data_IF_363715832488
#
_entry.id   IF_363715832488
#
_cell.length_a   1.000
_cell.length_b   1.000
_cell.length_c   1.000
_cell.angle_alpha   90.00
_cell.angle_beta   90.00
_cell.angle_gamma   90.00
#
_symmetry.space_group_name_H-M   'P 1'
#
loop_
_entity.id
_entity.type
_entity.pdbx_description
1 polymer ?
#
# COMPACT_ATOMS: atom_id res chain seq x y z
N UNK A 1 -0.17 -17.75 -5.57
CA UNK A 1 -0.98 -17.74 -7.08
C UNK A 1 0.18 -17.01 -7.90
N UNK A 2 -0.41 -15.68 -7.56
CA UNK A 2 0.50 -14.49 -8.10
C UNK A 2 1.88 -14.84 -8.14
N UNK A 3 1.95 -15.17 -7.27
CA UNK A 3 4.08 -15.60 -7.28
C UNK A 3 4.53 -16.82 -7.73
N UNK A 4 3.66 -17.88 -7.37
CA UNK A 4 4.09 -19.23 -7.37
C UNK A 4 3.39 -20.06 -9.03
N UNK A 5 2.17 -19.53 -9.17
CA UNK A 5 1.26 -20.07 -10.41
C UNK A 5 1.32 -18.99 -11.66
N UNK A 6 1.70 -17.73 -11.31
CA UNK A 6 1.99 -17.11 -12.65
C UNK A 6 0.65 -16.93 -13.14
N UNK A 7 -0.60 -16.45 -12.83
CA UNK A 7 -2.14 -16.59 -13.06
C UNK A 7 -2.43 -15.31 -13.88
N UNK A 8 -2.86 -15.79 -15.36
CA UNK A 8 -2.94 -14.54 -16.69
C UNK A 8 -4.14 -13.76 -16.38
N UNK A 9 -4.84 -14.00 -15.04
CA UNK A 9 -5.97 -13.34 -14.49
C UNK A 9 -5.52 -11.73 -13.34
N UNK A 10 -4.29 -12.39 -13.51
CA UNK A 10 -3.72 -11.13 -12.01
C UNK A 10 -2.86 -10.29 -13.79
N UNK A 11 -2.81 -10.49 -14.87
CA UNK A 11 -1.71 -9.77 -15.91
C UNK A 11 -2.79 -8.46 -16.12
N UNK A 12 -2.50 -7.79 -16.57
CA UNK A 12 -2.85 -6.35 -17.55
C UNK A 12 -2.73 -6.82 -18.90
N UNK A 13 -4.30 -6.92 -19.26
CA UNK A 13 -4.69 -7.32 -20.80
C UNK A 13 -4.31 -6.55 -21.62
N UNK A 14 -3.76 -7.00 -22.84
CA UNK A 14 -3.16 -6.04 -23.66
C UNK A 14 -4.45 -5.57 -24.38
N UNK A 15 -5.81 -5.11 -24.51
CA UNK A 15 -6.61 -4.51 -24.65
C UNK A 15 -6.53 -2.73 -23.94
N UNK A 16 -5.86 -2.80 -22.52
CA UNK A 16 -6.41 -1.84 -21.35
C UNK A 16 -4.71 -0.99 -21.68
N UNK A 17 -5.65 0.59 -22.10
CA UNK A 17 -4.44 1.23 -22.49
C UNK A 17 -3.77 1.90 -21.07
N UNK A 18 -2.33 1.33 -20.94
CA UNK A 18 -1.53 2.15 -19.75
C UNK A 18 -0.21 2.69 -20.36
N UNK A 19 -0.46 3.88 -19.66
CA UNK A 19 1.03 4.96 -19.96
C UNK A 19 2.04 3.67 -19.74
N UNK A 20 3.19 3.79 -21.03
CA UNK A 20 4.27 3.41 -20.97
C UNK A 20 5.50 3.28 -19.53
N UNK A 21 5.66 3.82 -19.30
CA UNK A 21 6.00 4.14 -17.45
C UNK A 21 5.38 2.93 -16.22
N UNK A 22 4.24 2.77 -16.89
CA UNK A 22 3.50 2.41 -15.42
C UNK A 22 3.86 0.59 -15.61
N UNK A 23 3.75 -0.11 -16.75
CA UNK A 23 4.75 -1.61 -16.38
C UNK A 23 5.82 -1.45 -16.01
N UNK A 24 6.67 -0.68 -16.38
CA UNK A 24 8.04 -0.63 -15.58
C UNK A 24 8.11 -0.55 -14.45
N UNK A 25 6.71 0.30 -13.75
CA UNK A 25 7.20 1.34 -12.34
C UNK A 25 6.40 0.17 -11.33
N UNK A 26 5.67 -0.71 -12.03
CA UNK A 26 5.13 -1.70 -10.66
C UNK A 26 6.14 -2.41 -10.23
N UNK A 27 7.35 -3.24 -11.17
CA UNK A 27 8.05 -4.19 -9.97
C UNK A 27 8.80 -3.15 -9.25
N UNK A 28 9.28 -2.19 -10.14
CA UNK A 28 10.13 -1.29 -8.62
C UNK A 28 9.50 -0.95 -7.44
N UNK A 29 8.43 -0.73 -7.50
CA UNK A 29 7.26 0.00 -6.54
C UNK A 29 7.21 -1.36 -5.58
N UNK A 30 6.55 -2.55 -6.01
CA UNK A 30 6.43 -3.63 -5.65
C UNK A 30 7.92 -3.85 -4.74
N UNK A 31 9.21 -3.58 -5.33
CA UNK A 31 10.22 -4.28 -4.74
C UNK A 31 10.77 -2.92 -3.24
N UNK A 32 10.50 -1.56 -3.66
CA UNK A 32 10.84 -0.75 -2.57
C UNK A 32 10.12 -1.00 -1.46
N UNK A 33 8.14 -1.09 -1.73
CA UNK A 33 7.20 -1.11 -1.01
C UNK A 33 8.24 -2.28 0.09
N UNK A 34 8.06 -4.09 -0.89
CA UNK A 34 8.52 -4.96 -0.10
C UNK A 34 9.73 -5.07 0.93
N UNK A 35 10.76 -4.45 0.33
CA UNK A 35 11.90 -4.04 0.85
C UNK A 35 11.60 -3.30 2.47
N UNK A 36 11.05 -2.29 2.11
CA UNK A 36 10.30 -0.83 3.37
C UNK A 36 9.79 -2.33 4.44
N UNK A 37 8.77 -2.87 3.84
CA UNK A 37 8.30 -3.72 5.16
C UNK A 37 9.12 -4.57 6.13
N UNK A 38 9.55 -5.36 4.65
CA UNK A 38 10.36 -6.07 5.48
C UNK A 38 11.77 -6.22 6.23
N UNK A 39 12.39 -4.46 5.99
CA UNK A 39 13.64 -4.13 6.78
C UNK A 39 13.20 -3.59 7.77
N UNK A 40 11.82 -2.60 8.12
CA UNK A 40 10.82 -1.76 8.97
C UNK A 40 10.33 -3.31 9.94
N UNK A 41 9.98 -4.11 9.76
CA UNK A 41 9.47 -5.37 10.99
C UNK A 41 10.66 -6.08 11.02
N UNK A 42 11.48 -5.93 10.26
CA UNK A 42 12.70 -6.67 10.74
C UNK A 42 13.25 -6.13 12.13
N UNK A 43 13.34 -4.71 12.10
CA UNK A 43 13.87 -3.76 12.87
C UNK A 43 13.18 -3.86 14.13
N UNK A 44 11.98 -3.76 14.01
CA UNK A 44 10.69 -4.12 15.08
C UNK A 44 10.70 -5.26 15.86
N UNK A 45 10.88 -6.66 14.86
CA UNK A 45 11.31 -7.32 15.31
C UNK A 45 12.94 -7.76 16.10
N UNK A 46 13.88 -7.14 15.77
CA UNK A 46 15.08 -7.15 16.13
C UNK A 46 14.70 -6.58 17.53
N UNK A 47 14.60 -5.50 17.56
CA UNK A 47 14.31 -4.65 18.73
C UNK A 47 13.57 -5.18 20.29
N UNK A 48 12.23 -6.15 19.77
CA UNK A 48 11.51 -6.60 20.50
C UNK A 48 12.94 -8.06 21.21
N UNK A 49 13.48 -8.73 20.23
CA UNK A 49 15.04 -9.21 20.58
C UNK A 49 15.55 -8.90 21.76
N UNK A 50 16.04 -7.91 21.61
CA UNK A 50 17.19 -7.24 22.64
C UNK A 50 16.68 -6.92 23.61
N UNK A 51 14.87 -6.73 23.36
CA UNK A 51 14.49 -6.10 25.04
C UNK A 51 14.25 -7.33 26.07
N UNK A 52 13.63 -8.70 25.03
CA UNK A 52 13.66 -9.88 25.92
C UNK A 52 14.48 -10.38 26.52
N UNK A 53 15.86 -9.54 25.98
CA UNK A 53 17.47 -10.54 26.10
C UNK A 53 17.58 -9.90 27.24
N UNK A 54 16.99 -8.49 27.31
CA UNK A 54 17.27 -7.49 28.80
C UNK A 54 16.41 -8.36 30.10
N UNK A 55 14.84 -8.15 29.48
CA UNK A 55 14.13 -9.18 30.83
C UNK A 55 13.99 -9.84 31.19
N UNK A 56 14.98 -10.74 30.45
CA UNK A 56 14.91 -12.50 30.98
C UNK A 56 14.00 -13.54 30.33
N UNK A 57 13.07 -13.04 28.89
CA UNK A 57 11.68 -13.83 28.45
C UNK A 57 11.17 -13.09 28.98
N UNK A 58 9.89 -13.38 27.73
CA UNK A 58 8.39 -13.10 27.51
C UNK A 58 7.43 -14.12 26.58
N UNK A 59 6.83 -15.16 27.83
CA UNK A 59 6.19 -16.29 27.05
C UNK A 59 5.19 -15.64 25.97
N UNK A 60 4.55 -14.78 25.74
CA UNK A 60 3.72 -13.95 24.50
C UNK A 60 4.83 -13.37 23.32
N UNK A 61 6.02 -13.92 23.06
CA UNK A 61 7.19 -13.18 22.17
C UNK A 61 7.98 -14.68 21.71
N UNK A 62 7.68 -15.85 21.73
CA UNK A 62 8.38 -17.16 21.19
C UNK A 62 9.23 -16.98 20.52
N UNK A 63 9.09 -16.35 19.41
CA UNK A 63 10.10 -16.39 18.11
C UNK A 63 11.10 -15.07 18.74
N UNK A 64 10.82 -14.04 19.29
CA UNK A 64 11.67 -13.18 20.19
C UNK A 64 12.48 -13.86 20.83
N UNK A 65 12.22 -14.55 21.74
CA UNK A 65 12.70 -15.44 22.82
C UNK A 65 14.28 -16.25 22.28
N UNK A 66 13.79 -17.16 21.29
CA UNK A 66 14.84 -17.87 20.03
C UNK A 66 15.86 -17.09 19.65
N UNK A 67 15.59 -15.88 19.34
CA UNK A 67 16.53 -15.40 18.52
C UNK A 67 16.72 -14.78 19.91
N UNK A 68 16.81 -14.13 20.96
CA UNK A 68 16.95 -13.76 21.95
C UNK A 68 18.47 -14.16 22.37
N UNK A 69 18.31 -15.21 22.99
CA UNK A 69 19.66 -16.55 22.70
C UNK A 69 20.92 -16.12 22.06
N UNK A 70 20.95 -15.33 20.99
CA UNK A 70 22.26 -15.26 19.75
C UNK A 70 22.57 -13.67 20.70
N UNK A 71 22.04 -12.91 21.97
CA UNK A 71 22.22 -12.01 22.54
C UNK A 71 22.66 -12.27 24.25
N UNK A 72 22.46 -13.99 24.27
CA UNK A 72 22.94 -13.93 25.94
C UNK A 72 24.49 -13.93 26.22
N UNK A 73 25.81 -13.72 25.41
CA UNK A 73 27.00 -13.04 25.95
C UNK A 73 27.40 -11.84 25.62
N UNK A 74 26.66 -10.84 25.36
CA UNK A 74 27.13 -9.42 24.93
C UNK A 74 26.49 -8.95 26.38
N UNK A 75 27.49 -7.90 26.41
CA UNK A 75 27.11 -6.75 27.96
C UNK A 75 25.94 -6.08 27.96
N UNK A 76 25.25 -5.91 29.15
CA UNK A 76 23.78 -4.79 29.34
C UNK A 76 23.93 -4.08 27.99
N UNK A 77 24.87 -2.87 28.31
CA UNK A 77 25.12 -1.80 27.50
C UNK A 77 25.05 -2.43 25.79
N UNK A 78 25.60 -3.08 25.92
CA UNK A 78 25.75 -3.58 23.87
C UNK A 78 24.32 -4.23 23.73
N UNK A 79 23.38 -4.80 24.25
CA UNK A 79 22.25 -5.09 24.25
C UNK A 79 21.52 -3.63 24.22
N UNK A 80 21.43 -3.03 25.36
CA UNK A 80 20.76 -1.91 25.35
C UNK A 80 21.06 -0.77 23.89
N UNK A 81 22.22 -0.90 23.96
CA UNK A 81 21.99 -0.10 22.30
C UNK A 81 21.93 -1.05 21.21
N UNK A 82 21.75 -1.96 21.05
CA UNK A 82 21.22 -2.93 19.56
C UNK A 82 19.40 -2.19 20.48
N UNK A 83 18.85 -2.58 21.11
CA UNK A 83 17.53 -1.96 21.25
C UNK A 83 17.48 -0.62 20.56
N UNK A 84 17.93 0.38 21.17
CA UNK A 84 17.69 1.72 20.61
C UNK A 84 18.24 2.13 19.11
N UNK A 85 19.05 1.39 18.82
CA UNK A 85 19.48 0.89 17.15
C UNK A 85 18.11 0.89 16.31
N UNK A 86 17.79 -0.67 16.93
CA UNK A 86 16.36 -0.76 16.10
C UNK A 86 15.19 -0.29 16.02
N UNK A 87 15.35 0.25 17.05
CA UNK A 87 13.87 1.24 17.22
C UNK A 87 14.35 2.37 15.99
N UNK A 88 15.39 3.08 16.44
CA UNK A 88 15.97 4.47 15.22
C UNK A 88 15.66 4.08 14.19
N UNK A 89 16.18 3.03 13.35
CA UNK A 89 15.84 2.71 12.34
C UNK A 89 14.86 2.47 12.14
N UNK A 90 14.16 1.33 12.73
CA UNK A 90 12.67 0.99 12.61
C UNK A 90 11.75 2.56 12.71
N UNK A 91 12.12 3.22 13.18
CA UNK A 91 11.03 5.11 13.01
C UNK A 91 11.84 5.83 11.69
N UNK A 92 12.83 5.68 12.02
CA UNK A 92 13.88 6.66 10.42
C UNK A 92 13.54 6.15 9.15
N UNK A 93 12.84 4.72 8.93
CA UNK A 93 12.42 4.04 8.05
C UNK A 93 11.25 4.34 7.51
N UNK A 94 10.41 4.63 8.83
CA UNK A 94 8.33 5.18 8.06
C UNK A 94 8.72 6.77 8.43
N UNK A 95 9.49 7.22 8.69
CA UNK A 95 9.69 8.49 8.36
C UNK A 95 10.41 8.91 6.69
N UNK A 96 10.78 8.28 6.57
CA UNK A 96 11.77 8.21 4.95
C UNK A 96 10.59 7.62 4.11
N UNK A 97 9.88 6.57 4.20
CA UNK A 97 8.81 6.24 3.47
C UNK A 97 7.50 6.79 3.49
N UNK A 98 7.17 7.68 4.46
CA UNK A 98 5.92 8.16 4.45
C UNK A 98 5.81 9.32 3.00
N UNK A 99 6.60 10.13 2.67
CA UNK A 99 6.56 11.17 1.74
C UNK A 99 6.24 10.28 0.14
N UNK A 100 6.91 9.19 0.53
CA UNK A 100 6.71 8.24 -0.85
C UNK A 100 5.61 7.09 -0.59
N UNK A 101 4.84 6.83 0.08
CA UNK A 101 3.39 6.24 0.47
C UNK A 101 2.14 6.78 -0.67
N UNK A 102 1.98 7.89 -0.71
CA UNK A 102 1.11 8.49 -1.27
C UNK A 102 0.99 8.31 -2.75
N UNK A 103 1.97 8.13 -3.16
CA UNK A 103 2.42 7.60 -5.14
C UNK A 103 2.71 5.78 -4.83
N UNK A 104 2.37 5.41 -4.15
CA UNK A 104 2.72 3.51 -4.13
C UNK A 104 1.21 2.76 -4.56
N UNK A 105 1.49 1.97 -4.46
CA UNK A 105 0.14 0.99 -4.68
C UNK A 105 -0.43 0.89 -3.17
N UNK A 106 -0.34 1.14 -2.07
CA UNK A 106 -0.55 1.28 -1.08
C UNK A 106 -1.70 2.54 -0.54
N UNK A 107 -1.81 3.06 -1.91
CA UNK A 107 -2.20 4.95 -1.53
C UNK A 107 -3.72 4.79 -1.71
N UNK A 108 -4.52 2.91 -2.32
CA UNK A 108 -5.88 2.59 -2.10
C UNK A 108 -6.25 2.21 -0.21
N UNK A 109 -5.38 2.55 0.43
CA UNK A 109 -5.57 2.42 2.18
C UNK A 109 -6.38 2.93 2.69
N UNK A 110 -5.96 4.52 2.22
CA UNK A 110 -6.41 6.14 2.52
C UNK A 110 -8.03 6.36 0.92
N UNK A 111 -7.47 5.47 0.20
CA UNK A 111 -7.91 6.67 -1.23
C UNK A 111 -9.29 4.97 -0.85
N UNK A 112 -9.45 4.03 -0.17
CA UNK A 112 -10.86 3.43 -0.55
C UNK A 112 -11.73 3.86 0.61
N UNK A 113 -11.62 4.16 1.40
CA UNK A 113 -12.70 5.01 2.29
C UNK A 113 -12.50 5.97 1.75
N UNK A 114 -12.10 7.55 1.19
CA UNK A 114 -12.82 8.25 0.28
C UNK A 114 -13.27 7.91 -0.93
N UNK A 115 -13.49 7.19 -1.67
CA UNK A 115 -14.02 6.43 -3.03
C UNK A 115 -15.24 6.17 -1.83
N UNK A 116 -15.37 5.59 -0.95
CA UNK A 116 -16.89 4.81 -0.64
C UNK A 116 -17.48 6.22 -0.31
N UNK A 117 -16.90 7.27 0.19
CA UNK A 117 -17.44 8.66 0.11
C UNK A 117 -18.24 9.40 -0.45
N UNK A 118 -17.36 9.30 -1.79
CA UNK A 118 -17.69 9.64 -3.00
C UNK A 118 -18.87 9.19 -3.61
N UNK A 119 -19.43 7.69 -3.40
CA UNK A 119 -20.38 7.01 -3.78
C UNK A 119 -21.65 7.65 -4.33
N UNK A 120 -22.15 7.45 -5.66
CA UNK A 120 -23.27 8.12 -6.09
C UNK A 120 -24.49 7.76 -5.37
N UNK A 121 -25.68 7.80 -5.34
CA UNK A 121 -26.67 6.93 -5.06
C UNK A 121 -27.19 6.33 -6.33
N UNK A 122 -27.16 5.03 -6.56
CA UNK A 122 -26.72 3.94 -7.39
C UNK A 122 -28.34 3.05 -7.82
N UNK A 123 -28.94 3.21 -9.06
CA UNK A 123 -29.63 2.32 -9.25
C UNK A 123 -28.89 1.02 -9.97
N UNK A 124 -27.51 1.11 -10.57
CA UNK A 124 -27.09 0.22 -11.20
C UNK A 124 -25.31 0.51 -10.89
N UNK A 125 -24.52 -0.50 -11.88
CA UNK A 125 -22.80 -0.12 -11.58
C UNK A 125 -22.47 0.62 -12.76
N UNK A 126 -23.27 1.07 -13.85
CA UNK A 126 -22.75 1.89 -14.84
C UNK A 126 -23.76 2.47 -15.30
N UNK A 127 -24.84 3.01 -14.64
CA UNK A 127 -25.74 4.23 -15.11
C UNK A 127 -25.51 5.33 -15.12
N UNK A 128 -24.51 5.66 -15.95
CA UNK A 128 -24.82 7.30 -16.46
C UNK A 128 -26.23 8.06 -16.21
N UNK A 129 -25.88 9.24 -15.80
CA UNK A 129 -26.84 10.35 -16.00
C UNK A 129 -27.86 10.65 -17.23
N UNK A 130 -28.78 10.16 -17.51
CA UNK A 130 -29.82 10.26 -18.57
C UNK A 130 -29.33 12.02 -19.15
N UNK A 131 -29.09 12.04 -20.06
CA UNK A 131 -28.32 13.53 -21.00
C UNK A 131 -30.33 13.32 -21.78
N UNK A 132 -30.40 14.80 -21.28
CA UNK A 132 -31.83 15.10 -21.71
C UNK A 132 -31.37 16.28 -23.31
N UNK A 133 -31.80 15.49 -24.09
CA UNK A 133 -31.62 16.01 -25.74
C UNK A 133 -32.24 17.26 -26.14
N UNK A 134 -33.19 17.54 -25.59
CA UNK A 134 -34.15 18.88 -26.10
C UNK A 134 -33.72 20.20 -24.57
N UNK A 135 -33.08 20.19 -24.28
CA UNK A 135 -32.50 20.97 -23.35
C UNK A 135 -31.31 21.99 -24.14
N UNK A 136 -31.56 22.77 -24.88
CA UNK A 136 -30.87 23.73 -25.71
C UNK A 136 -29.81 24.91 -24.85
N UNK A 137 -29.80 24.52 -23.68
CA UNK A 137 -29.32 25.20 -22.88
C UNK A 137 -27.79 24.47 -22.36
N UNK A 138 -27.38 23.18 -23.08
CA UNK A 138 -26.81 22.00 -22.89
C UNK A 138 -25.90 22.47 -23.78
N UNK A 139 -24.45 23.14 -23.69
CA UNK A 139 -23.10 23.13 -24.76
C UNK A 139 -22.78 22.16 -25.03
N UNK A 140 -22.43 20.97 -23.80
CA UNK A 140 -21.23 20.10 -23.49
C UNK A 140 -22.38 18.61 -23.92
N UNK A 141 -21.97 17.77 -24.13
CA UNK A 141 -22.38 16.33 -24.17
C UNK A 141 -21.04 15.30 -23.95
N UNK A 142 -21.26 14.68 -22.24
CA UNK A 142 -20.09 13.70 -21.87
C UNK A 142 -19.10 15.26 -21.21
N UNK A 143 -18.02 13.69 -20.89
CA UNK A 143 -16.39 14.57 -20.45
C UNK A 143 -15.16 14.97 -21.72
N UNK A 144 -15.00 16.54 -21.50
CA UNK A 144 -13.70 17.10 -22.28
C UNK A 144 -12.52 17.05 -21.29
N UNK A 145 -12.47 17.24 -20.06
CA UNK A 145 -11.92 17.78 -19.45
C UNK A 145 -12.19 16.32 -17.89
N UNK A 146 -10.86 16.38 -17.42
CA UNK A 146 -10.99 15.57 -15.86
C UNK A 146 -11.84 16.06 -14.73
N UNK A 147 -12.70 17.91 -14.98
CA UNK A 147 -13.39 18.00 -14.43
C UNK A 147 -14.57 17.65 -14.82
N UNK A 148 -14.94 17.20 -15.44
CA UNK A 148 -16.48 16.90 -16.11
C UNK A 148 -16.67 15.43 -15.44
N UNK A 149 -15.82 15.07 -15.10
CA UNK A 149 -15.80 13.67 -14.07
C UNK A 149 -16.11 13.70 -13.19
N UNK A 150 -17.48 12.76 -12.70
CA UNK A 150 -18.03 12.47 -11.18
C UNK A 150 -16.54 12.61 -10.18
N UNK A 151 -17.06 12.74 -8.80
CA UNK A 151 -15.81 12.62 -7.75
C UNK A 151 -15.38 11.40 -8.05
N UNK A 152 -16.57 10.57 -7.42
CA UNK A 152 -16.25 8.71 -7.75
C UNK A 152 -15.45 8.37 -8.99
N UNK A 153 -15.38 8.58 -10.35
CA UNK A 153 -14.49 8.04 -11.15
C UNK A 153 -13.13 9.28 -10.91
N UNK A 154 -13.21 9.94 -10.28
CA UNK A 154 -11.89 10.64 -10.36
C UNK A 154 -10.80 9.69 -9.25
N UNK A 155 -11.79 9.09 -8.10
CA UNK A 155 -10.91 8.85 -7.21
C UNK A 155 -10.83 7.17 -6.83
N UNK A 156 -11.99 6.88 -8.35
CA UNK A 156 -12.01 5.29 -8.35
C UNK A 156 -10.11 4.62 -8.44
N UNK A 157 -9.37 5.22 -9.32
CA UNK A 157 -8.15 5.00 -9.94
C UNK A 157 -7.47 4.66 -8.73
N UNK A 158 -7.36 5.53 -7.85
CA UNK A 158 -6.48 5.70 -6.76
C UNK A 158 -6.80 4.99 -5.36
N UNK A 159 -8.08 4.19 -5.62
CA UNK A 159 -8.80 3.27 -4.51
C UNK A 159 -8.43 2.10 -4.99
N UNK A 160 -7.81 1.62 -6.37
CA UNK A 160 -7.58 0.32 -6.94
C UNK A 160 -6.50 0.10 -6.12
N UNK A 161 -6.82 -1.75 -5.66
CA UNK A 161 -6.05 -2.33 -5.42
C UNK A 161 -4.83 -3.26 -6.26
N UNK A 162 -5.09 -2.76 -7.72
CA UNK A 162 -4.55 -3.48 -9.02
C UNK A 162 -4.67 -5.18 -9.06
N UNK A 163 -6.26 -5.29 -8.71
CA UNK A 163 -6.57 -7.08 -8.66
C UNK A 163 -6.95 -7.63 -9.96
N UNK A 164 -7.02 -6.39 -10.97
CA UNK A 164 -6.87 -6.65 -12.05
C UNK A 164 -8.33 -7.40 -12.87
N UNK A 165 -9.39 -7.16 -11.41
CA UNK A 165 -10.86 -7.63 -12.30
C UNK A 165 -11.68 -6.57 -12.50
N UNK A 166 -11.05 -5.29 -12.47
CA UNK A 166 -12.02 -4.52 -13.43
C UNK A 166 -11.38 -3.96 -14.53
N UNK A 167 -10.78 -5.16 -15.29
CA UNK A 167 -10.37 -4.66 -16.63
C UNK A 167 -11.43 -4.28 -18.21
#
# INVERSE_FOLDING_TARGET
RRFLAHDPALTVRDNVKLHPKVRQGIPTDSLIVGGFIWAHVGFRFLGATFLVALAGGDSWQPFANLVATLWAGLSPGAVTLGWHLSFWIALGLILAFLPYFPYTKHAHLFMGPFNFMTRPERVGLDTQKAVDFEDESLEQFGVTTLLDLRQTQLVDPFACIMCNRCQ
#
